data_IF_592347720802
#
_entry.id   IF_592347720802
#
_cell.length_a   1.000
_cell.length_b   1.000
_cell.length_c   1.000
_cell.angle_alpha   90.00
_cell.angle_beta   90.00
_cell.angle_gamma   90.00
#
_symmetry.space_group_name_H-M   'P 1'
#
loop_
_entity.id
_entity.type
_entity.pdbx_description
1 polymer ?
#
# COMPACT_ATOMS: atom_id res chain seq x y z
N UNK A 1 -0.80 4.71 -1.10
CA UNK A 1 0.61 3.47 -1.56
C UNK A 1 -0.24 2.43 -2.58
N UNK A 2 -1.36 2.64 -2.98
CA UNK A 2 -1.94 2.07 -4.18
C UNK A 2 -1.30 2.00 -5.12
N UNK A 3 -1.01 3.11 -5.95
CA UNK A 3 0.11 2.99 -7.12
C UNK A 3 1.13 2.34 -6.69
N UNK A 4 1.81 3.07 -6.17
CA UNK A 4 3.13 1.66 -5.99
C UNK A 4 2.94 0.53 -5.67
N UNK A 5 2.05 0.20 -5.29
CA UNK A 5 1.91 -1.20 -4.84
C UNK A 5 1.76 -2.04 -5.88
N UNK A 6 0.45 -1.45 -6.75
CA UNK A 6 0.28 -1.57 -8.22
C UNK A 6 1.63 -1.97 -9.14
N UNK A 7 2.57 -0.78 -9.48
CA UNK A 7 3.52 -0.75 -10.06
C UNK A 7 4.69 -1.48 -9.66
N UNK A 8 4.57 -2.15 -8.25
CA UNK A 8 5.37 -3.38 -7.48
C UNK A 8 5.41 -4.46 -8.67
N UNK A 9 3.58 -4.85 -8.55
CA UNK A 9 2.93 -5.87 -9.31
C UNK A 9 3.53 -6.07 -10.79
N UNK A 10 3.31 -4.88 -11.35
CA UNK A 10 3.18 -4.77 -12.61
C UNK A 10 4.72 -5.05 -13.03
N UNK A 11 5.35 -4.61 -12.81
CA UNK A 11 6.95 -4.41 -13.51
C UNK A 11 7.18 -5.89 -13.07
N UNK A 12 6.62 -7.16 -12.20
CA UNK A 12 6.86 -8.45 -11.86
C UNK A 12 6.04 -9.36 -13.11
N UNK A 13 5.29 -8.25 -14.00
CA UNK A 13 4.17 -9.29 -14.68
C UNK A 13 3.53 -10.42 -14.00
N UNK A 14 2.52 -9.81 -12.94
CA UNK A 14 2.09 -10.77 -12.40
C UNK A 14 0.40 -10.24 -11.90
N UNK A 15 -0.74 -11.20 -11.45
CA UNK A 15 -2.02 -10.95 -11.71
C UNK A 15 -2.36 -10.24 -10.56
N UNK A 16 -3.22 -9.45 -10.14
CA UNK A 16 -3.65 -9.49 -8.60
C UNK A 16 -3.85 -11.12 -7.96
N UNK A 17 -4.23 -12.00 -8.28
CA UNK A 17 -5.10 -12.85 -8.01
C UNK A 17 -3.95 -13.62 -7.76
N UNK A 18 -2.82 -13.83 -8.64
CA UNK A 18 -1.19 -14.43 -7.47
C UNK A 18 -0.59 -13.59 -7.06
N UNK A 19 -0.43 -12.76 -6.62
CA UNK A 19 -0.16 -11.73 -6.05
C UNK A 19 -0.57 -12.29 -4.47
N UNK A 20 -2.21 -12.21 -5.10
CA UNK A 20 -2.99 -12.03 -3.53
C UNK A 20 -3.24 -13.03 -2.75
N UNK A 21 -3.23 -14.31 -3.64
CA UNK A 21 -3.09 -15.90 -3.28
C UNK A 21 -1.79 -15.77 -2.50
N UNK A 22 -0.53 -15.32 -2.92
CA UNK A 22 1.02 -15.29 -2.12
C UNK A 22 1.08 -14.43 -0.91
N UNK A 23 0.51 -13.71 -1.24
CA UNK A 23 0.00 -12.25 0.12
C UNK A 23 -0.47 -13.17 1.46
N UNK A 24 -1.27 -14.37 0.97
CA UNK A 24 -2.44 -14.26 2.19
C UNK A 24 -3.59 -13.70 1.90
N UNK A 25 -4.38 -13.17 1.10
CA UNK A 25 -5.52 -12.09 1.11
C UNK A 25 -6.18 -12.47 0.00
N UNK A 26 -7.59 -11.59 0.33
CA UNK A 26 -8.41 -12.14 -1.14
C UNK A 26 -8.12 -11.15 -2.32
N UNK A 27 -8.24 -11.92 -3.74
CA UNK A 27 -7.76 -10.29 -4.58
C UNK A 27 -8.41 -9.22 -4.68
N UNK A 28 -9.74 -9.38 -4.18
CA UNK A 28 -10.61 -7.99 -3.82
C UNK A 28 -10.19 -6.99 -3.30
N UNK A 29 -9.40 -7.10 -1.87
CA UNK A 29 -8.71 -6.56 -1.01
C UNK A 29 -7.27 -6.37 -1.29
N UNK A 30 -6.51 -7.05 -2.53
CA UNK A 30 -5.42 -6.77 -2.88
C UNK A 30 -6.00 -5.12 -4.06
N UNK A 31 -6.91 -5.52 -4.99
CA UNK A 31 -7.25 -4.32 -5.40
C UNK A 31 -7.60 -3.02 -5.06
N UNK A 32 -8.62 -3.66 -3.53
CA UNK A 32 -8.57 -2.08 -2.77
C UNK A 32 -7.41 -1.10 -2.45
N UNK A 33 -6.57 -1.95 -2.29
CA UNK A 33 -5.36 -1.54 -1.72
C UNK A 33 -4.55 -0.73 -2.90
N UNK A 34 -4.73 -1.43 -3.80
CA UNK A 34 -3.96 -0.66 -4.98
C UNK A 34 -4.61 0.23 -5.66
N UNK A 35 -6.13 -0.05 -5.31
CA UNK A 35 -6.78 1.80 -5.79
C UNK A 35 -6.55 2.69 -4.54
N UNK A 36 -6.00 2.12 -3.29
CA UNK A 36 -5.64 3.24 -2.80
C UNK A 36 -7.53 3.58 -1.90
N UNK A 37 -8.04 2.47 -2.28
CA UNK A 37 -9.56 2.44 -2.08
C UNK A 37 -9.70 2.12 -0.01
N UNK A 38 -8.93 1.30 0.02
CA UNK A 38 -7.89 0.71 1.40
C UNK A 38 -7.09 0.79 2.14
N UNK A 39 -6.70 1.57 3.17
CA UNK A 39 -5.40 1.42 3.85
C UNK A 39 -4.76 0.27 4.54
N UNK A 40 -3.19 -0.59 4.21
CA UNK A 40 -2.88 -0.94 4.81
C UNK A 40 -2.62 -1.10 6.40
N UNK A 41 -3.49 -1.33 6.99
CA UNK A 41 -3.52 -1.21 8.49
C UNK A 41 -2.82 -2.51 9.60
N UNK A 42 -2.40 -4.06 8.29
CA UNK A 42 -2.78 -4.62 8.99
C UNK A 42 -1.16 -5.72 8.88
N UNK A 43 -0.27 -5.91 9.47
CA UNK A 43 0.92 -5.97 9.85
C UNK A 43 1.51 -7.33 9.01
N UNK A 44 0.24 -8.81 9.36
CA UNK A 44 0.57 -9.66 8.72
C UNK A 44 0.23 -9.32 7.25
N UNK A 45 -0.78 -8.66 6.77
CA UNK A 45 -0.82 -8.31 5.53
C UNK A 45 0.50 -8.17 5.29
N UNK A 46 1.08 -6.75 5.56
CA UNK A 46 2.28 -6.14 5.38
C UNK A 46 2.81 -7.11 4.54
N UNK A 47 3.70 -8.17 5.60
CA UNK A 47 4.55 -9.21 5.52
C UNK A 47 4.36 -9.91 4.47
N UNK A 48 2.86 -10.86 4.14
CA UNK A 48 3.03 -11.16 3.37
C UNK A 48 2.78 -10.66 1.85
N UNK A 49 2.33 -9.55 1.75
CA UNK A 49 2.48 -8.78 0.50
C UNK A 49 3.84 -8.59 0.03
N UNK A 50 4.89 -7.76 1.07
CA UNK A 50 6.27 -8.39 1.13
C UNK A 50 6.63 -9.15 0.12
N UNK A 51 6.59 -10.22 1.14
CA UNK A 51 6.98 -11.73 0.62
C UNK A 51 6.41 -11.94 -0.43
N UNK A 52 4.96 -11.56 -1.34
CA UNK A 52 4.58 -12.00 -2.08
C UNK A 52 5.16 -11.10 -3.38
N UNK A 53 5.51 -9.57 -3.24
CA UNK A 53 6.42 -8.89 -4.30
C UNK A 53 7.99 -9.12 -4.52
N UNK A 54 8.98 -9.73 -3.13
CA UNK A 54 9.80 -9.94 -2.91
C UNK A 54 10.63 -8.92 -2.69
N UNK A 55 9.75 -7.74 -1.68
CA UNK A 55 10.63 -6.57 -1.45
C UNK A 55 10.59 -6.65 0.03
N UNK A 56 11.55 -5.63 0.70
CA UNK A 56 12.32 -6.03 2.16
C UNK A 56 10.67 -5.13 2.53
N UNK A 57 10.12 -5.47 3.86
CA UNK A 57 9.00 -5.05 4.67
C UNK A 57 9.33 -3.55 5.30
N UNK A 58 10.28 -3.24 5.33
CA UNK A 58 10.87 -2.25 6.20
C UNK A 58 10.69 -0.86 4.98
N UNK A 59 11.00 -1.27 3.56
CA UNK A 59 10.34 -0.19 2.58
C UNK A 59 9.04 -0.42 2.28
N UNK A 60 8.63 -1.20 2.50
CA UNK A 60 6.85 -0.80 2.59
C UNK A 60 6.57 -0.13 3.53
N UNK A 61 6.71 -0.25 4.61
CA UNK A 61 6.58 0.61 6.23
C UNK A 61 7.62 1.89 6.17
N UNK A 62 8.55 1.82 5.39
CA UNK A 62 8.84 3.58 5.07
C UNK A 62 8.18 4.14 3.67
N UNK A 63 7.09 3.48 3.36
CA UNK A 63 6.18 3.91 1.82
C UNK A 63 5.12 4.69 3.09
N UNK A 64 4.55 4.00 3.35
CA UNK A 64 3.55 4.15 4.62
C UNK A 64 3.48 5.56 5.44
N UNK A 65 4.41 5.60 6.03
CA UNK A 65 4.70 6.47 7.17
C UNK A 65 4.94 8.04 6.15
N UNK A 66 5.72 8.07 4.82
CA UNK A 66 6.12 9.00 3.91
C UNK A 66 4.36 9.09 3.60
N UNK A 67 3.71 8.18 3.21
CA UNK A 67 2.26 9.33 2.95
C UNK A 67 1.23 9.62 4.22
N UNK A 68 1.47 9.23 5.23
CA UNK A 68 0.87 9.92 6.52
C UNK A 68 1.32 11.06 6.39
N UNK A 69 2.73 11.13 6.79
CA UNK A 69 3.25 12.30 7.16
C UNK A 69 2.96 13.53 5.68
N UNK A 70 2.76 13.02 4.90
CA UNK A 70 1.72 13.97 3.33
C UNK A 70 0.77 14.48 3.80
N UNK A 71 0.17 13.06 4.28
CA UNK A 71 -1.80 13.51 4.57
C UNK A 71 -1.98 14.33 5.40
N UNK A 72 -0.87 14.38 6.87
CA UNK A 72 -0.81 15.50 7.83
C UNK A 72 -0.30 16.72 7.46
N UNK A 73 0.62 16.83 6.93
CA UNK A 73 0.79 18.36 6.22
C UNK A 73 -0.05 18.92 5.33
N UNK A 74 -0.96 18.52 4.37
CA UNK A 74 -2.12 18.54 3.91
C UNK A 74 -2.87 19.38 4.88
N UNK A 75 -3.06 18.44 5.96
CA UNK A 75 -4.29 18.73 6.93
C UNK A 75 -3.95 20.18 7.90
N UNK A 76 -2.56 20.05 7.61
CA UNK A 76 -2.24 21.77 8.80
C UNK A 76 -2.33 22.70 7.83
N UNK A 77 -2.26 22.51 6.41
CA UNK A 77 -1.99 23.60 5.18
C UNK A 77 -3.55 24.02 4.93
N UNK A 78 -4.67 22.76 5.05
CA UNK A 78 -5.80 23.32 4.88
C UNK A 78 -6.58 23.99 6.03
N UNK A 79 -6.16 23.53 7.81
CA UNK A 79 -6.78 24.56 8.65
C UNK A 79 -5.70 26.03 8.21
N UNK A 80 -4.91 26.26 8.23
CA UNK A 80 -4.59 27.50 8.16
C UNK A 80 -5.22 28.42 6.79
N UNK A 81 -5.42 27.67 6.04
CA UNK A 81 -6.75 28.21 5.04
C UNK A 81 -7.74 28.53 5.03
N UNK A 82 -8.15 28.20 6.58
CA UNK A 82 -9.68 27.77 7.27
C UNK A 82 -9.34 28.96 8.09
N UNK A 83 -8.07 29.59 8.50
CA UNK A 83 -7.95 31.07 9.47
C UNK A 83 -7.88 32.14 8.41
#
# INVERSE_FOLDING_TARGET
MGPWLRRLRELRDETVEVVAKRAGIDAVELAELECGCRWLRDAEIMVGLAQALEVNSYMMWGRVAREIKAEFRRDEERIALMD
#
